data_IF_608928850555
#
_entry.id   IF_608928850555
#
_cell.length_a   1.000
_cell.length_b   1.000
_cell.length_c   1.000
_cell.angle_alpha   90.00
_cell.angle_beta   90.00
_cell.angle_gamma   90.00
#
_symmetry.space_group_name_H-M   'P 1'
#
loop_
_entity.id
_entity.type
_entity.pdbx_description
1 polymer ?
#
# COMPACT_ATOMS: atom_id res chain seq x y z
N UNK A 1 -25.31 7.94 -21.22
CA UNK A 1 -24.86 6.72 -21.02
C UNK A 1 -23.62 5.88 -20.43
N UNK A 2 -23.68 4.84 -19.00
CA UNK A 2 -22.17 4.36 -19.22
C UNK A 2 -21.73 4.15 -20.35
N UNK A 3 -22.11 3.24 -22.02
CA UNK A 3 -21.12 3.13 -22.52
C UNK A 3 -20.36 4.58 -23.51
N UNK A 4 -21.35 5.83 -23.15
CA UNK A 4 -20.82 7.03 -23.81
C UNK A 4 -19.74 6.90 -23.40
N UNK A 5 -19.56 7.27 -21.92
CA UNK A 5 -18.55 7.19 -21.11
C UNK A 5 -17.24 6.93 -21.26
N UNK A 6 -17.52 5.28 -21.19
CA UNK A 6 -16.14 4.07 -21.93
C UNK A 6 -15.94 4.49 -23.04
N UNK A 7 -16.69 4.73 -24.02
CA UNK A 7 -16.08 5.58 -25.46
C UNK A 7 -15.48 6.97 -25.26
N UNK A 8 -15.98 7.68 -24.49
CA UNK A 8 -14.78 8.44 -24.44
C UNK A 8 -13.48 8.45 -24.11
N UNK A 9 -13.40 8.07 -22.63
CA UNK A 9 -12.33 7.56 -22.10
C UNK A 9 -11.57 6.70 -22.98
N UNK A 10 -11.61 5.72 -23.72
CA UNK A 10 -10.93 5.23 -24.88
C UNK A 10 -10.23 5.89 -25.76
N UNK A 11 -11.41 6.67 -26.51
CA UNK A 11 -10.67 7.48 -27.13
C UNK A 11 -9.48 8.64 -26.72
N UNK A 12 -9.74 9.10 -25.77
CA UNK A 12 -9.23 10.00 -24.84
C UNK A 12 -7.33 9.31 -24.53
N UNK A 13 -7.71 8.06 -24.48
CA UNK A 13 -6.18 7.52 -24.11
C UNK A 13 -5.94 7.31 -25.18
N UNK A 14 -6.71 7.03 -26.00
CA UNK A 14 -5.61 6.67 -27.69
C UNK A 14 -5.20 7.81 -28.30
N UNK A 15 -6.06 8.62 -27.94
CA UNK A 15 -5.34 10.05 -28.75
C UNK A 15 -4.05 10.93 -27.37
N UNK A 16 -4.24 10.69 -26.27
CA UNK A 16 -3.53 11.55 -25.80
C UNK A 16 -3.08 10.26 -24.75
N UNK A 17 -1.90 9.35 -24.93
CA UNK A 17 -1.53 8.56 -24.05
C UNK A 17 -0.99 8.89 -23.21
N UNK A 18 0.37 10.20 -23.06
CA UNK A 18 0.90 10.83 -22.54
C UNK A 18 -0.08 11.27 -20.95
N UNK A 19 -0.82 11.99 -21.07
CA UNK A 19 -2.06 12.57 -20.50
C UNK A 19 -2.99 11.51 -19.89
N UNK A 20 -3.25 10.35 -20.46
CA UNK A 20 -3.64 9.44 -19.65
C UNK A 20 -3.08 8.79 -18.89
N UNK A 21 -1.41 8.36 -19.44
CA UNK A 21 -0.53 8.00 -17.90
C UNK A 21 -0.32 8.82 -17.04
N UNK A 22 -0.34 10.32 -17.37
CA UNK A 22 -0.18 11.00 -15.72
C UNK A 22 -1.47 11.41 -15.40
N UNK A 23 -2.51 11.16 -15.49
CA UNK A 23 -3.56 11.13 -14.38
C UNK A 23 -3.73 10.11 -13.91
N UNK A 24 -3.10 8.86 -14.40
CA UNK A 24 -3.25 7.73 -13.75
C UNK A 24 -2.11 7.78 -12.52
N UNK A 25 -0.69 7.89 -13.17
CA UNK A 25 -0.08 8.47 -11.89
C UNK A 25 -0.11 8.86 -10.83
N UNK A 26 -1.08 10.59 -11.43
CA UNK A 26 -1.36 11.11 -10.27
C UNK A 26 -2.41 10.47 -9.51
N UNK A 27 -3.12 9.34 -9.60
CA UNK A 27 -3.96 9.13 -8.95
C UNK A 27 -3.18 7.90 -8.47
N UNK A 28 -2.46 7.31 -8.34
CA UNK A 28 -1.45 6.06 -7.61
C UNK A 28 -0.27 6.64 -6.66
N UNK A 29 -0.64 8.33 -6.53
CA UNK A 29 1.26 8.76 -6.43
C UNK A 29 0.75 8.61 -4.72
N UNK A 30 -0.71 8.32 -4.79
CA UNK A 30 -0.89 7.96 -3.06
C UNK A 30 -0.17 7.07 -2.32
N UNK A 31 -0.51 5.65 -3.22
CA UNK A 31 0.24 4.69 -2.56
C UNK A 31 1.82 4.13 -2.72
N UNK A 32 2.66 5.40 -3.23
CA UNK A 32 4.18 5.01 -3.34
C UNK A 32 4.87 6.42 -2.42
N UNK A 33 4.42 7.34 -1.87
CA UNK A 33 4.41 8.47 -1.08
C UNK A 33 4.21 8.56 0.09
N UNK A 34 5.42 7.72 1.14
CA UNK A 34 5.42 7.12 2.41
C UNK A 34 5.08 8.01 3.51
N UNK A 35 5.15 9.59 2.38
CA UNK A 35 4.59 10.55 3.82
C UNK A 35 3.37 11.23 4.05
N UNK A 36 2.54 10.23 2.86
CA UNK A 36 1.27 10.65 2.63
C UNK A 36 0.56 9.77 3.63
N UNK A 37 -0.64 10.39 4.33
CA UNK A 37 -1.22 9.59 5.28
C UNK A 37 -2.34 8.57 4.88
N UNK A 38 -2.17 7.77 4.88
CA UNK A 38 -3.62 6.86 3.85
C UNK A 38 -5.04 8.04 5.03
N UNK A 39 -5.62 7.66 3.87
CA UNK A 39 -6.93 8.23 4.63
C UNK A 39 -7.78 7.16 5.30
N UNK A 40 -8.13 7.38 6.14
CA UNK A 40 -8.52 7.13 7.47
C UNK A 40 -10.27 7.74 7.45
N UNK A 41 -11.28 6.64 7.26
CA UNK A 41 -12.33 7.61 7.44
C UNK A 41 -13.38 6.98 8.39
N UNK A 42 -12.49 6.53 10.17
CA UNK A 42 -13.06 5.50 10.62
C UNK A 42 -14.22 6.29 11.65
N UNK A 43 -13.36 8.05 11.52
CA UNK A 43 -14.32 9.39 12.23
C UNK A 43 -15.56 9.48 11.51
N UNK A 44 -15.61 9.24 10.31
CA UNK A 44 -16.45 9.18 9.54
C UNK A 44 -17.85 8.73 9.49
N UNK A 45 -17.43 7.71 9.13
CA UNK A 45 -18.63 6.22 9.67
C UNK A 45 -19.57 6.57 11.02
N UNK A 46 -18.17 6.44 12.14
CA UNK A 46 -19.09 6.54 13.43
C UNK A 46 -20.02 7.81 13.87
N UNK A 47 -19.41 9.01 13.50
CA UNK A 47 -20.46 10.57 14.02
C UNK A 47 -20.95 10.86 12.92
N UNK A 48 -21.12 10.30 11.55
CA UNK A 48 -21.47 10.43 10.38
C UNK A 48 -23.28 10.30 11.19
N UNK A 49 -24.19 11.81 10.81
CA UNK A 49 -25.52 11.96 10.74
C UNK A 49 -26.07 10.28 10.47
N UNK A 50 -25.91 9.79 9.43
CA UNK A 50 -26.36 8.76 8.78
C UNK A 50 -27.05 7.51 9.84
N UNK A 51 -25.34 7.78 10.09
CA UNK A 51 -25.10 5.93 10.84
C UNK A 51 -25.97 6.53 12.17
N UNK A 52 -25.73 7.64 12.86
CA UNK A 52 -26.42 7.91 14.47
C UNK A 52 -27.61 7.78 14.17
N UNK A 53 -28.63 7.95 13.03
CA UNK A 53 -30.24 8.03 12.74
C UNK A 53 -30.49 6.59 12.52
N UNK A 54 -29.72 6.09 11.86
CA UNK A 54 -30.13 4.65 11.24
C UNK A 54 -29.36 3.24 11.91
N UNK A 55 -28.48 3.58 12.88
CA UNK A 55 -27.99 2.47 13.51
C UNK A 55 -28.13 2.60 14.87
N UNK A 56 -28.40 1.59 15.77
CA UNK A 56 -28.61 1.13 17.07
C UNK A 56 -27.03 0.10 17.48
N UNK A 57 -26.43 0.05 16.20
CA UNK A 57 -25.27 -0.97 16.67
C UNK A 57 -24.03 -0.44 17.01
N UNK A 58 -23.91 0.62 16.35
CA UNK A 58 -22.88 1.57 16.47
C UNK A 58 -22.77 2.87 17.63
N UNK A 59 -22.60 2.78 18.78
CA UNK A 59 -22.77 3.50 19.90
C UNK A 59 -21.21 4.29 19.69
N UNK A 60 -20.92 5.39 20.14
CA UNK A 60 -19.87 5.90 20.63
C UNK A 60 -19.25 5.74 22.03
N UNK A 61 -18.60 4.31 22.38
CA UNK A 61 -18.43 3.81 23.24
C UNK A 61 -16.87 4.53 23.81
N UNK A 62 -16.66 4.72 24.69
CA UNK A 62 -15.36 5.52 25.47
C UNK A 62 -15.02 6.54 24.47
N UNK A 63 -15.70 7.48 24.19
CA UNK A 63 -15.03 8.64 23.32
C UNK A 63 -13.84 9.39 23.87
N UNK A 64 -13.79 9.51 24.58
CA UNK A 64 -12.66 10.20 25.01
C UNK A 64 -10.93 9.32 25.46
N UNK A 65 -11.34 8.00 25.25
CA UNK A 65 -10.22 7.18 24.87
C UNK A 65 -9.76 6.92 23.77
N UNK A 66 -11.13 6.95 22.65
CA UNK A 66 -10.83 6.76 21.15
C UNK A 66 -10.67 8.23 20.70
N UNK A 67 -10.33 9.57 21.40
CA UNK A 67 -9.69 10.61 21.23
C UNK A 67 -8.40 10.94 21.42
N UNK A 68 -8.03 10.26 22.72
CA UNK A 68 -6.65 9.28 22.80
C UNK A 68 -6.27 8.79 22.12
N UNK A 69 -6.53 8.34 21.69
CA UNK A 69 -5.38 6.76 21.00
C UNK A 69 -5.67 7.52 19.45
N UNK A 70 -6.59 8.19 18.85
CA UNK A 70 -6.95 8.89 17.20
C UNK A 70 -6.03 10.18 17.45
N UNK A 71 -5.47 10.59 18.78
CA UNK A 71 -4.63 11.83 19.22
C UNK A 71 -2.99 11.37 18.78
N UNK A 72 -3.09 10.67 19.51
CA UNK A 72 -1.67 9.79 19.54
C UNK A 72 -1.17 9.10 18.27
N UNK A 73 -2.15 8.23 17.49
CA UNK A 73 -2.27 7.89 16.12
C UNK A 73 -1.47 8.90 15.06
N UNK A 74 -2.08 9.83 15.11
CA UNK A 74 -2.03 10.79 14.35
C UNK A 74 -0.88 11.67 14.83
N UNK A 75 -0.03 11.97 15.68
CA UNK A 75 0.89 12.50 16.37
C UNK A 75 2.20 11.23 16.33
N UNK A 76 1.94 10.17 16.08
CA UNK A 76 2.79 8.96 16.02
C UNK A 76 3.44 8.88 14.11
N UNK A 77 2.14 8.72 13.62
CA UNK A 77 1.87 8.66 12.16
C UNK A 77 2.91 9.64 11.82
N UNK A 78 2.73 11.03 11.92
CA UNK A 78 3.52 12.29 11.40
C UNK A 78 4.81 12.33 11.95
N UNK A 79 5.19 11.38 13.05
CA UNK A 79 6.75 11.62 13.04
C UNK A 79 7.92 11.09 11.80
N UNK A 80 8.34 12.29 10.89
CA UNK A 80 9.23 11.35 10.19
C UNK A 80 10.33 10.62 10.30
N UNK A 81 10.31 9.14 9.12
CA UNK A 81 10.86 7.89 9.71
C UNK A 81 10.09 6.58 10.69
N UNK A 82 10.40 7.56 11.85
CA UNK A 82 9.31 6.74 13.00
C UNK A 82 8.07 6.23 12.72
N UNK A 83 7.12 7.24 12.54
CA UNK A 83 5.81 7.18 11.79
C UNK A 83 5.63 6.18 10.46
N UNK A 84 6.60 6.41 9.81
CA UNK A 84 6.67 5.08 8.40
C UNK A 84 5.78 3.57 8.62
N UNK A 85 6.18 2.92 9.41
CA UNK A 85 5.41 1.78 9.84
C UNK A 85 4.23 1.46 9.81
N UNK A 86 3.33 2.61 10.73
CA UNK A 86 2.41 2.80 10.56
C UNK A 86 1.37 2.90 9.06
N UNK A 87 2.19 3.68 8.74
CA UNK A 87 1.24 3.69 6.66
C UNK A 87 1.80 2.11 6.35
N UNK A 88 0.69 2.22 5.40
CA UNK A 88 0.30 1.15 4.55
C UNK A 88 1.37 1.30 3.14
N UNK A 89 1.36 2.72 2.70
CA UNK A 89 2.55 2.84 1.91
C UNK A 89 4.20 2.45 2.06
N UNK A 90 4.50 2.47 3.08
CA UNK A 90 5.86 1.85 3.41
C UNK A 90 5.66 0.74 2.93
N UNK A 91 4.81 -0.32 4.10
CA UNK A 91 4.95 -2.22 3.00
C UNK A 91 5.06 -2.17 1.48
N UNK A 92 4.08 -1.24 1.04
CA UNK A 92 4.27 -1.22 -0.63
C UNK A 92 5.64 -1.18 -1.49
N UNK A 93 6.05 0.58 -0.86
CA UNK A 93 7.35 0.82 -1.34
C UNK A 93 8.47 0.34 -0.82
N UNK A 94 8.41 -0.15 0.42
CA UNK A 94 9.67 -1.36 0.68
C UNK A 94 9.25 -2.59 -0.12
N UNK A 95 8.09 -3.14 -0.20
CA UNK A 95 8.08 -4.68 -1.16
C UNK A 95 8.64 -4.48 -2.49
N UNK A 96 7.99 -3.16 -3.12
CA UNK A 96 9.11 -3.24 -4.58
C UNK A 96 10.39 -3.13 -4.58
N UNK A 97 10.90 -2.21 -3.43
CA UNK A 97 12.46 -2.48 -3.40
C UNK A 97 13.27 -3.39 -3.19
N UNK A 98 12.77 -4.86 -2.35
CA UNK A 98 13.09 -5.72 -1.97
C UNK A 98 12.72 -6.88 -3.85
N UNK A 99 11.65 -6.41 -4.17
CA UNK A 99 11.36 -7.38 -5.15
C UNK A 99 12.75 -6.68 -6.58
N UNK A 100 12.98 -5.30 -6.62
CA UNK A 100 14.25 -4.34 -7.31
C UNK A 100 15.28 -5.52 -6.76
N UNK A 101 15.74 -5.80 -5.88
CA UNK A 101 16.91 -5.88 -5.18
C UNK A 101 16.75 -7.72 -5.90
N UNK A 102 16.09 -8.28 -5.84
CA UNK A 102 15.88 -9.68 -6.28
C UNK A 102 16.07 -9.62 -7.71
N UNK A 103 15.57 -8.55 -8.62
CA UNK A 103 15.65 -8.65 -9.57
C UNK A 103 17.26 -8.10 -10.14
N UNK A 104 18.02 -7.59 -9.21
CA UNK A 104 19.18 -7.59 -9.76
C UNK A 104 20.32 -8.55 -9.12
N UNK A 105 20.02 -9.26 -8.32
CA UNK A 105 20.43 -10.39 -7.43
C UNK A 105 20.22 -11.64 -8.54
N UNK A 106 19.77 -11.52 -9.78
CA UNK A 106 18.73 -12.35 -10.28
C UNK A 106 18.25 -13.72 -9.42
N UNK A 107 17.87 -13.53 -8.02
CA UNK A 107 16.98 -14.43 -7.42
C UNK A 107 15.53 -14.48 -8.04
N UNK A 108 15.54 -15.24 -8.64
CA UNK A 108 13.80 -15.25 -9.49
C UNK A 108 12.92 -16.55 -9.21
N UNK A 109 13.54 -17.54 -8.18
CA UNK A 109 13.28 -18.17 -7.72
C UNK A 109 12.13 -17.62 -6.42
N UNK A 110 13.35 -16.76 -5.54
CA UNK A 110 12.56 -15.76 -4.39
C UNK A 110 11.41 -14.75 -5.23
N UNK A 111 11.43 -14.26 -5.76
CA UNK A 111 10.98 -13.11 -7.04
C UNK A 111 9.91 -14.03 -7.08
N UNK A 112 9.34 -15.23 -7.63
CA UNK A 112 8.31 -15.77 -7.83
C UNK A 112 7.31 -16.16 -7.01
N UNK A 113 7.75 -16.03 -5.33
CA UNK A 113 6.93 -16.29 -4.29
C UNK A 113 6.44 -15.00 -3.94
N UNK A 114 7.11 -13.78 -4.30
CA UNK A 114 6.47 -12.45 -4.70
C UNK A 114 5.44 -12.04 -5.42
N UNK A 115 5.63 -13.00 -6.31
CA UNK A 115 4.75 -12.12 -7.88
C UNK A 115 3.31 -12.37 -7.07
N UNK A 116 2.69 -13.03 -6.25
CA UNK A 116 1.25 -12.92 -6.00
C UNK A 116 1.06 -11.32 -5.38
N UNK A 117 1.57 -10.79 -4.56
CA UNK A 117 2.16 -9.26 -4.16
C UNK A 117 2.05 -8.36 -5.06
N UNK A 118 2.98 -8.75 -6.15
CA UNK A 118 3.46 -7.45 -7.41
C UNK A 118 2.21 -7.71 -7.94
N UNK A 119 1.00 -8.86 -8.13
CA UNK A 119 0.10 -8.53 -8.91
C UNK A 119 -1.23 -7.77 -8.38
N UNK A 120 -1.02 -7.76 -6.83
CA UNK A 120 -1.65 -6.79 -5.88
C UNK A 120 -1.72 -5.54 -6.33
N UNK A 121 -0.27 -4.88 -6.19
CA UNK A 121 -0.02 -3.95 -6.40
C UNK A 121 -0.10 -3.16 -8.26
N UNK A 122 -0.20 -4.25 -8.71
CA UNK A 122 -0.61 -3.95 -10.35
C UNK A 122 -1.92 -3.80 -10.54
N UNK A 123 -2.74 -4.24 -9.69
CA UNK A 123 -4.41 -4.06 -9.58
C UNK A 123 -4.72 -2.66 -8.88
N UNK A 124 -3.72 -2.61 -8.05
CA UNK A 124 -4.02 -1.31 -7.21
C UNK A 124 -3.82 0.16 -7.85
N UNK A 125 -2.86 0.03 -9.09
CA UNK A 125 -2.37 0.85 -10.09
C UNK A 125 -3.42 0.66 -11.06
N UNK A 126 -3.68 -0.07 -11.35
CA UNK A 126 -4.92 -0.12 -12.58
C UNK A 126 -6.35 0.34 -12.27
N UNK A 127 -6.40 -0.21 -11.18
CA UNK A 127 -7.55 0.44 -10.41
C UNK A 127 -7.83 0.75 -9.12
N UNK A 128 -7.12 2.42 -9.61
CA UNK A 128 -6.81 3.25 -8.36
C UNK A 128 -8.06 3.64 -7.70
N UNK A 129 -8.16 3.11 -6.75
CA UNK A 129 -9.15 3.51 -5.13
C UNK A 129 -8.75 5.07 -4.30
N UNK A 130 -7.56 5.77 -4.68
CA UNK A 130 -7.08 6.32 -4.47
C UNK A 130 -6.87 6.31 -2.81
N UNK A 131 -5.43 6.15 -2.23
CA UNK A 131 -4.67 5.81 -1.20
C UNK A 131 -5.63 5.00 -0.05
N UNK A 132 -6.13 4.30 0.15
CA UNK A 132 -7.58 3.48 1.24
C UNK A 132 -6.51 2.71 1.55
N UNK A 133 -6.12 2.61 3.11
CA UNK A 133 -4.93 1.96 3.67
C UNK A 133 -5.47 0.06 3.40
N UNK A 134 -6.83 -0.46 3.36
CA UNK A 134 -7.42 -1.46 3.34
C UNK A 134 -6.94 -1.75 2.10
N UNK A 135 -6.55 -1.44 0.76
CA UNK A 135 -5.85 -2.12 -0.24
C UNK A 135 -4.19 -2.26 0.04
N UNK A 136 -3.25 -1.69 0.85
CA UNK A 136 -2.56 -2.34 1.56
C UNK A 136 -2.40 -3.01 2.35
N UNK A 137 -3.44 -3.14 3.33
CA UNK A 137 -3.47 -4.50 4.65
C UNK A 137 -2.50 -5.62 4.15
N UNK A 138 -3.13 -5.83 2.85
CA UNK A 138 -2.70 -7.71 2.73
C UNK A 138 -0.95 -7.80 2.41
N UNK A 139 -0.42 -6.23 1.96
CA UNK A 139 0.65 -6.20 1.80
C UNK A 139 1.47 -5.88 2.85
N UNK A 140 1.13 -5.31 4.25
CA UNK A 140 1.63 -5.10 5.45
C UNK A 140 1.47 -6.35 6.17
N UNK A 141 0.29 -7.45 6.26
CA UNK A 141 0.24 -8.74 6.83
C UNK A 141 1.63 -9.49 6.38
N UNK A 142 1.71 -9.84 4.57
CA UNK A 142 3.21 -10.32 4.44
C UNK A 142 3.92 -10.20 4.26
N UNK A 143 4.31 -8.71 4.25
CA UNK A 143 5.72 -8.34 4.48
C UNK A 143 7.03 -8.61 5.18
N UNK A 144 6.39 -9.00 6.51
CA UNK A 144 7.38 -9.87 7.28
C UNK A 144 8.09 -11.26 6.52
N UNK A 145 6.92 -11.98 5.82
CA UNK A 145 7.40 -13.08 4.87
C UNK A 145 8.49 -12.54 3.96
N UNK A 146 8.01 -11.67 3.48
CA UNK A 146 8.98 -11.24 2.17
C UNK A 146 10.04 -10.92 2.57
N UNK A 147 10.52 -10.24 3.69
CA UNK A 147 11.83 -9.71 4.75
C UNK A 147 12.20 -10.81 4.99
N UNK A 148 11.70 -11.97 5.41
CA UNK A 148 12.43 -13.13 5.92
C UNK A 148 12.96 -14.08 5.12
N UNK A 149 11.85 -14.36 3.77
CA UNK A 149 12.55 -14.65 2.39
C UNK A 149 13.71 -14.00 1.75
N UNK A 150 14.23 -12.80 1.88
CA UNK A 150 14.68 -12.42 1.60
C UNK A 150 15.85 -12.17 2.25
N UNK A 151 15.72 -12.19 3.71
CA UNK A 151 17.24 -12.15 4.59
C UNK A 151 17.32 -13.91 4.13
N UNK A 152 17.05 -14.76 4.68
CA UNK A 152 17.63 -15.90 4.63
C UNK A 152 18.01 -16.74 3.17
N UNK A 153 17.61 -15.86 2.28
CA UNK A 153 18.89 -16.22 0.80
C UNK A 153 19.52 -15.29 0.53
N UNK A 154 19.91 -14.09 1.46
CA UNK A 154 20.78 -13.37 1.57
C UNK A 154 21.65 -13.87 2.27
N UNK A 155 21.48 -14.58 3.60
CA UNK A 155 22.32 -15.41 4.42
C UNK A 155 22.62 -16.72 3.81
N UNK A 156 22.22 -17.48 3.00
CA UNK A 156 22.88 -18.45 2.00
C UNK A 156 23.62 -18.00 0.88
N UNK A 157 24.19 -17.05 -0.01
CA UNK A 157 24.53 -16.27 -0.25
C UNK A 157 26.16 -16.29 0.03
N UNK A 158 26.14 -15.39 0.92
CA UNK A 158 27.10 -15.12 1.99
C UNK A 158 27.73 -16.18 2.00
N UNK A 159 27.25 -17.31 2.89
CA UNK A 159 27.75 -18.76 3.50
C UNK A 159 28.25 -19.22 1.99
N UNK A 160 27.64 -19.35 1.17
CA UNK A 160 28.48 -20.16 -0.57
C UNK A 160 29.79 -18.92 -0.77
N UNK A 161 30.20 -18.05 -0.54
CA UNK A 161 31.20 -17.11 -1.08
C UNK A 161 31.79 -16.94 0.06
N UNK A 162 31.64 -17.44 1.17
CA UNK A 162 32.46 -18.22 1.95
C UNK A 162 32.94 -19.29 2.27
N UNK A 163 32.74 -20.63 1.82
CA UNK A 163 32.96 -21.59 1.10
C UNK A 163 33.36 -22.16 -0.37
N UNK A 164 33.80 -21.30 -0.89
CA UNK A 164 34.06 -20.65 -2.34
C UNK A 164 35.52 -20.35 -2.09
N UNK A 165 35.85 -19.38 -1.06
CA UNK A 165 37.34 -18.95 -0.67
C UNK A 165 38.17 -19.57 0.16
N UNK A 166 37.87 -20.75 0.93
CA UNK A 166 38.62 -21.71 1.45
C UNK A 166 38.74 -22.91 0.22
#
# INVERSE_FOLDING_TARGET
SRRQRQMCIRDSVKDNPIIALDALLAKCFGYFNVNDQPYVSMDYYVTSDYVQKNSTWIKDYNHDWREHIAGFTRVWGGIPVLGWPTHGNFYVVMTLLIGAAEVIRRRWLTLMTHIPLLLLMGVMITAPANNFERHMLPVAFVFGFVVLTYWRESLAERQRQSATLH
#
